data_IF_903187531719
#
_entry.id   IF_903187531719
#
_cell.length_a   1.000
_cell.length_b   1.000
_cell.length_c   1.000
_cell.angle_alpha   90.00
_cell.angle_beta   90.00
_cell.angle_gamma   90.00
#
_symmetry.space_group_name_H-M   'P 1'
#
loop_
_entity.id
_entity.type
_entity.pdbx_description
1 polymer ?
#
# COMPACT_ATOMS: atom_id res chain seq x y z
N UNK A 1 25.00 0.56 -8.19
CA UNK A 1 23.95 0.78 -9.66
C UNK A 1 23.29 2.19 -8.76
N UNK A 2 23.04 3.10 -9.65
CA UNK A 2 21.91 4.18 -9.48
C UNK A 2 20.70 4.02 -9.89
N UNK A 3 20.35 3.23 -10.86
CA UNK A 3 18.79 3.12 -11.24
C UNK A 3 18.42 1.21 -10.94
N UNK A 4 17.14 1.43 -10.30
CA UNK A 4 16.94 -0.25 -10.33
C UNK A 4 15.11 0.28 -11.50
N UNK A 5 15.24 -0.67 -12.18
CA UNK A 5 13.94 -0.96 -12.92
C UNK A 5 12.90 -2.45 -12.97
N UNK A 6 12.19 -2.37 -12.54
CA UNK A 6 11.10 -3.15 -12.29
C UNK A 6 9.93 -3.11 -12.99
N UNK A 7 9.53 -4.69 -13.97
CA UNK A 7 8.65 -4.49 -14.76
C UNK A 7 7.91 -6.09 -14.39
N UNK A 8 6.40 -5.85 -13.64
CA UNK A 8 5.80 -6.36 -13.53
C UNK A 8 6.13 -7.40 -12.53
N UNK A 9 7.51 -7.40 -11.70
CA UNK A 9 7.96 -8.06 -11.36
C UNK A 9 7.02 -8.55 -9.84
N UNK A 10 6.13 -8.72 -9.22
CA UNK A 10 5.25 -9.24 -8.34
C UNK A 10 4.47 -10.12 -8.86
N UNK A 11 4.36 -10.69 -10.20
CA UNK A 11 3.41 -11.60 -11.21
C UNK A 11 3.47 -12.64 -10.51
N UNK A 12 2.78 -13.34 -9.87
CA UNK A 12 2.54 -15.17 -9.52
C UNK A 12 2.71 -14.51 -7.53
N UNK A 13 2.68 -13.99 -7.28
CA UNK A 13 3.23 -13.50 -5.67
C UNK A 13 1.42 -13.64 -5.08
N UNK A 14 0.66 -13.59 -4.13
CA UNK A 14 0.14 -12.84 -3.38
C UNK A 14 0.30 -11.70 -2.89
N UNK A 15 -1.47 -11.17 -2.14
CA UNK A 15 -1.14 -10.01 -1.80
C UNK A 15 0.01 -9.79 -0.85
N UNK A 16 0.47 -10.24 -0.21
CA UNK A 16 1.40 -10.35 1.26
C UNK A 16 2.75 -10.30 0.78
N UNK A 17 3.08 -11.17 -0.09
CA UNK A 17 4.29 -11.36 -0.74
C UNK A 17 4.50 -9.98 -1.70
N UNK A 18 3.59 -9.71 -2.49
CA UNK A 18 3.65 -8.71 -3.41
C UNK A 18 4.57 -7.40 -2.43
N UNK A 19 3.57 -7.42 -1.15
CA UNK A 19 3.87 -5.99 -0.33
C UNK A 19 5.37 -5.94 0.26
N UNK A 20 5.64 -7.33 0.61
CA UNK A 20 6.78 -7.53 1.25
C UNK A 20 7.78 -7.73 0.96
N UNK A 21 7.81 -7.90 -1.18
CA UNK A 21 8.77 -7.18 -2.41
C UNK A 21 9.13 -6.07 -2.15
N UNK A 22 8.12 -5.35 -1.81
CA UNK A 22 8.58 -3.87 -2.58
C UNK A 22 8.85 -3.08 -0.90
N UNK A 23 8.65 -3.74 -0.14
CA UNK A 23 9.26 -3.29 1.32
C UNK A 23 10.43 -3.66 1.14
N UNK A 24 11.11 -4.25 0.83
CA UNK A 24 12.85 -5.00 0.71
C UNK A 24 13.24 -4.02 -0.50
N UNK A 25 12.65 -3.81 -1.45
CA UNK A 25 13.32 -2.89 -2.85
C UNK A 25 13.45 -1.62 -1.86
N UNK A 26 12.39 -0.94 -1.21
CA UNK A 26 12.10 0.70 -0.60
C UNK A 26 13.34 0.20 0.42
N UNK A 27 14.16 -0.73 0.83
CA UNK A 27 14.52 -0.92 1.80
C UNK A 27 16.55 -0.62 1.04
N UNK A 28 16.17 -1.63 -0.02
CA UNK A 28 17.33 -1.36 -1.18
C UNK A 28 17.83 0.36 -1.56
N UNK A 29 16.52 0.60 -1.53
CA UNK A 29 16.29 2.15 -2.03
C UNK A 29 17.13 3.07 -1.35
N UNK A 30 16.98 2.74 -0.60
CA UNK A 30 16.97 4.04 0.69
C UNK A 30 18.30 3.25 0.77
N UNK A 31 18.80 2.32 1.47
CA UNK A 31 20.59 1.95 1.71
C UNK A 31 21.33 2.08 0.80
N UNK A 32 21.00 2.12 -0.85
CA UNK A 32 22.40 2.32 -1.87
C UNK A 32 21.81 3.71 -2.29
N UNK A 33 20.77 3.95 -2.18
CA UNK A 33 20.13 5.67 -2.97
C UNK A 33 20.19 5.22 -4.02
N UNK A 34 19.41 4.53 -4.76
CA UNK A 34 19.37 4.01 -6.36
C UNK A 34 18.19 4.32 -6.27
N UNK A 35 17.66 5.41 -7.25
CA UNK A 35 16.19 5.26 -7.81
C UNK A 35 15.55 3.85 -8.02
N UNK A 36 14.31 4.04 -8.39
CA UNK A 36 13.59 2.90 -8.18
C UNK A 36 12.27 3.35 -9.40
N UNK A 37 12.45 2.54 -10.31
CA UNK A 37 11.38 2.61 -11.34
C UNK A 37 10.79 1.22 -11.60
N UNK A 38 9.28 1.35 -11.24
CA UNK A 38 8.53 -0.10 -11.46
C UNK A 38 7.48 0.49 -11.81
N UNK A 39 7.11 -0.92 -12.77
CA UNK A 39 5.88 -0.92 -13.81
C UNK A 39 5.01 -1.85 -13.11
N UNK A 40 3.31 -1.50 -12.93
CA UNK A 40 2.61 -2.44 -12.59
C UNK A 40 1.03 -2.13 -12.71
N UNK A 41 0.41 -3.17 -13.12
CA UNK A 41 -1.24 -2.84 -13.34
C UNK A 41 -1.83 -3.11 -11.72
N UNK A 42 -1.04 -3.53 -10.74
CA UNK A 42 -1.41 -3.43 -9.37
C UNK A 42 -1.41 -2.22 -8.55
N UNK A 43 -2.63 -1.09 -9.05
CA UNK A 43 -2.61 -0.24 -8.27
C UNK A 43 -2.68 0.02 -6.86
N UNK A 44 -3.65 -0.94 -5.86
CA UNK A 44 -3.26 -0.49 -4.39
C UNK A 44 -1.73 -0.82 -3.65
N UNK A 45 -1.19 -1.42 -4.71
CA UNK A 45 0.84 -1.53 -4.10
C UNK A 45 1.35 -0.24 -4.59
N UNK A 46 1.43 -0.05 -6.09
CA UNK A 46 1.66 1.03 -7.05
C UNK A 46 1.41 2.52 -6.11
N UNK A 47 0.30 2.53 -5.21
CA UNK A 47 0.27 3.35 -4.45
C UNK A 47 0.47 3.68 -2.92
N UNK A 48 0.89 2.60 -2.08
CA UNK A 48 1.35 2.49 -0.74
C UNK A 48 2.75 2.63 -1.01
N UNK A 49 3.27 2.11 -1.99
CA UNK A 49 5.21 1.90 -2.05
C UNK A 49 5.50 3.08 -3.00
N UNK A 50 4.99 3.95 -3.52
CA UNK A 50 5.56 4.97 -4.43
C UNK A 50 5.37 6.69 -3.96
N UNK A 51 6.64 7.09 -3.97
CA UNK A 51 6.79 8.84 -3.64
C UNK A 51 5.89 9.40 -5.13
N UNK A 52 5.75 8.85 -6.19
CA UNK A 52 5.64 9.40 -7.37
C UNK A 52 4.91 8.56 -8.11
N UNK A 53 3.92 8.67 -8.63
CA UNK A 53 2.95 7.83 -8.96
C UNK A 53 2.46 8.48 -11.05
N UNK A 54 3.07 8.00 -12.08
CA UNK A 54 2.38 8.45 -13.50
C UNK A 54 1.36 6.82 -13.84
N UNK A 55 0.15 7.63 -14.75
CA UNK A 55 -0.66 6.72 -15.01
C UNK A 55 -0.48 7.01 -16.35
N UNK A 56 -1.13 6.15 -17.37
CA UNK A 56 -0.24 5.57 -18.88
C UNK A 56 -1.47 4.96 -19.30
N UNK A 57 -3.01 5.75 -20.37
CA UNK A 57 -3.50 5.20 -20.94
C UNK A 57 -3.72 5.52 -22.47
N UNK A 58 -1.81 4.95 -22.95
CA UNK A 58 -1.77 5.23 -24.44
C UNK A 58 -0.96 6.91 -24.42
N UNK A 59 -1.68 7.46 -23.16
CA UNK A 59 -0.61 9.11 -22.89
C UNK A 59 -0.48 9.14 -21.07
N UNK A 60 0.31 9.89 -20.85
CA UNK A 60 0.23 10.21 -19.60
C UNK A 60 -1.01 10.90 -18.74
N UNK A 61 -2.37 10.21 -18.40
CA UNK A 61 -3.25 11.01 -18.53
C UNK A 61 -3.25 11.48 -16.67
N UNK A 62 -2.15 11.18 -16.12
CA UNK A 62 -2.17 12.23 -14.51
C UNK A 62 -0.76 11.73 -13.71
N UNK A 63 -0.04 12.75 -13.19
CA UNK A 63 1.23 12.47 -12.72
C UNK A 63 1.32 13.13 -11.08
N UNK A 64 1.99 12.66 -10.02
CA UNK A 64 1.79 13.14 -8.98
C UNK A 64 2.07 12.06 -7.79
N UNK A 65 2.03 12.82 -6.51
CA UNK A 65 2.22 11.77 -5.49
C UNK A 65 0.55 10.93 -5.83
N UNK A 66 0.59 9.77 -5.06
CA UNK A 66 -0.77 8.97 -5.03
C UNK A 66 -1.79 9.30 -4.38
N UNK A 67 -1.85 10.74 -3.49
CA UNK A 67 -2.91 11.46 -3.04
C UNK A 67 -3.20 12.11 -4.34
N UNK A 68 -2.57 13.06 -5.12
CA UNK A 68 -3.55 13.60 -6.03
C UNK A 68 -3.56 13.03 -7.21
N UNK A 69 -3.13 11.69 -7.78
CA UNK A 69 -3.47 11.03 -8.43
C UNK A 69 -4.65 10.45 -8.29
N UNK A 70 -5.13 9.81 -7.22
CA UNK A 70 -6.13 9.45 -6.47
C UNK A 70 -7.39 10.15 -6.59
N UNK A 71 -7.17 11.74 -6.40
CA UNK A 71 -8.31 12.29 -6.74
C UNK A 71 -8.77 12.80 -8.18
N UNK A 72 -7.63 12.41 -9.27
CA UNK A 72 -7.93 12.61 -10.36
C UNK A 72 -9.07 12.03 -10.84
N UNK A 73 -9.73 13.05 -11.93
CA UNK A 73 -10.81 12.70 -13.05
C UNK A 73 -10.57 11.64 -13.74
N UNK A 74 -9.61 11.61 -14.09
CA UNK A 74 -9.10 10.72 -15.16
C UNK A 74 -8.82 9.20 -14.42
N UNK A 75 -7.95 9.17 -13.31
CA UNK A 75 -8.13 7.98 -12.75
C UNK A 75 -9.08 7.68 -12.07
N UNK A 76 -10.32 8.39 -11.51
CA UNK A 76 -11.94 8.02 -11.30
C UNK A 76 -12.63 7.22 -12.03
N UNK A 77 -12.23 7.66 -13.32
CA UNK A 77 -12.89 7.57 -14.91
C UNK A 77 -12.71 5.90 -14.79
N UNK A 78 -11.02 5.96 -15.09
CA UNK A 78 -10.50 4.21 -15.47
C UNK A 78 -10.71 3.14 -14.29
N UNK A 79 -10.79 3.91 -13.09
CA UNK A 79 -10.12 2.98 -11.98
C UNK A 79 -11.88 2.96 -10.80
N UNK A 80 -12.67 4.09 -11.51
CA UNK A 80 -14.02 4.03 -10.69
C UNK A 80 -13.98 4.24 -8.96
N UNK A 81 -15.34 4.64 -8.35
CA UNK A 81 -15.47 4.18 -7.39
C UNK A 81 -15.90 3.15 -6.84
N UNK A 82 -15.24 2.00 -7.83
CA UNK A 82 -15.52 0.75 -8.23
C UNK A 82 -14.70 -0.23 -7.12
N UNK A 83 -13.87 0.23 -5.88
CA UNK A 83 -14.21 -0.08 -5.05
C UNK A 83 -15.20 0.26 -4.17
N UNK A 84 -16.18 -0.26 -3.35
CA UNK A 84 -17.14 0.06 -2.55
C UNK A 84 -16.22 0.30 -1.17
N UNK A 85 -15.29 1.14 -0.70
CA UNK A 85 -14.88 0.98 0.14
C UNK A 85 -13.61 -0.29 0.52
N UNK A 86 -13.42 -1.33 -0.79
CA UNK A 86 -13.56 -2.67 -0.34
C UNK A 86 -11.88 -2.84 -0.02
N UNK A 87 -11.15 -1.79 -0.44
CA UNK A 87 -9.99 -2.30 -0.58
C UNK A 87 -8.98 -0.65 0.00
N UNK A 88 -9.60 0.68 0.24
CA UNK A 88 -9.09 1.58 1.09
C UNK A 88 -8.96 1.42 2.47
N UNK A 89 -9.06 0.43 3.28
CA UNK A 89 -9.27 0.15 4.66
C UNK A 89 -8.68 -1.06 4.69
N UNK A 90 -7.25 -1.23 5.21
CA UNK A 90 -6.45 -2.24 5.63
C UNK A 90 -5.62 -1.39 6.42
N UNK A 91 -5.56 0.20 7.42
CA UNK A 91 -4.99 0.07 8.61
C UNK A 91 -5.35 -0.78 9.94
N UNK A 92 -5.42 -1.33 10.31
CA UNK A 92 -5.38 -2.28 11.36
C UNK A 92 -4.44 -1.78 12.44
N UNK A 93 -4.43 -0.34 12.45
CA UNK A 93 -3.91 -0.08 14.09
C UNK A 93 -4.57 -0.54 15.08
N UNK A 94 -3.46 -1.91 15.48
CA UNK A 94 -4.18 -2.24 17.36
C UNK A 94 -3.27 -1.00 18.65
N UNK A 95 -3.93 -0.23 18.85
CA UNK A 95 -4.05 0.62 20.27
C UNK A 95 -4.73 -0.55 20.92
N UNK A 96 -4.03 -1.66 21.54
CA UNK A 96 -4.81 -2.35 22.87
C UNK A 96 -3.99 -1.40 23.75
N UNK A 97 -4.18 -0.27 24.66
CA UNK A 97 -4.04 -0.39 25.97
C UNK A 97 -4.56 -1.30 26.82
N UNK A 98 -3.40 -1.70 27.66
CA UNK A 98 -3.84 -3.03 29.20
C UNK A 98 -4.24 -2.24 29.96
N UNK A 99 -5.27 -1.62 30.45
CA UNK A 99 -5.23 -1.20 31.66
C UNK A 99 -6.03 -2.56 32.57
N UNK A 100 -4.96 -2.79 33.35
CA UNK A 100 -5.28 -3.78 34.47
C UNK A 100 -6.27 -2.89 35.72
N UNK A 101 -6.92 -3.80 36.15
CA UNK A 101 -7.91 -3.39 37.30
C UNK A 101 -8.37 -4.55 37.75
N UNK A 102 -8.43 -4.44 39.04
CA UNK A 102 -8.65 -6.05 40.13
C UNK A 102 -9.88 -6.43 40.70
N UNK A 103 -10.05 -7.44 40.99
CA UNK A 103 -10.88 -7.68 41.85
C UNK A 103 -12.44 -8.08 41.64
N UNK A 104 -12.82 -9.50 42.38
CA UNK A 104 -13.84 -9.54 42.96
C UNK A 104 -14.16 -10.50 43.37
N UNK A 105 -14.70 -10.56 44.98
CA UNK A 105 -14.82 -11.18 45.92
C UNK A 105 -15.58 -12.69 45.49
N UNK A 106 -15.75 -13.58 46.34
CA UNK A 106 -16.92 -14.77 46.93
C UNK A 106 -18.49 -14.94 46.40
N UNK A 107 -18.67 -15.98 45.96
CA UNK A 107 -19.67 -16.73 46.47
C UNK A 107 -20.10 -18.31 46.34
N UNK A 108 -20.14 -18.90 47.89
CA UNK A 108 -20.69 -20.08 47.77
C UNK A 108 -21.84 -20.92 47.52
N UNK A 109 -22.18 -21.85 46.68
CA UNK A 109 -23.56 -22.66 47.76
C UNK A 109 -23.10 -23.99 47.44
N UNK A 110 -23.81 -25.24 48.28
CA UNK A 110 -23.94 -26.25 47.86
C UNK A 110 -22.96 -27.08 47.27
#
# INVERSE_FOLDING_TARGET
PQLLILDEATQGLDQPGSAAFYEEVEKVSRETGAAVLMVSHELHVVMAASDRVICLNGHVCCEGAPEHVASAPEYRALFGTGTRGTLALYRHEHDHAHDHEHEHDGHGHH
#
